data_IF_650923609233
#
_entry.id   IF_650923609233
#
_cell.length_a   1.000
_cell.length_b   1.000
_cell.length_c   1.000
_cell.angle_alpha   90.00
_cell.angle_beta   90.00
_cell.angle_gamma   90.00
#
_symmetry.space_group_name_H-M   'P 1'
#
loop_
_entity.id
_entity.type
_entity.pdbx_description
1 polymer ?
#
# COMPACT_ATOMS: atom_id res chain seq x y z
N UNK A 1 -0.75 -21.37 -7.29
CA UNK A 1 0.87 -21.56 -7.27
C UNK A 1 1.32 -22.00 -6.02
N UNK A 2 2.40 -22.96 -6.49
CA UNK A 2 2.74 -24.04 -5.43
C UNK A 2 4.17 -22.92 -4.53
N UNK A 3 3.92 -23.64 -3.27
CA UNK A 3 4.65 -22.74 -1.95
C UNK A 3 6.27 -23.66 -2.36
N UNK A 4 7.34 -22.93 -2.50
CA UNK A 4 8.57 -23.51 -2.58
C UNK A 4 8.73 -24.10 -0.35
N UNK A 5 9.81 -24.77 -0.66
CA UNK A 5 9.84 -25.41 0.78
C UNK A 5 10.62 -24.23 1.71
N UNK A 6 11.39 -23.18 1.35
CA UNK A 6 11.84 -22.19 1.93
C UNK A 6 10.72 -21.29 2.08
N UNK A 7 9.65 -21.63 2.08
CA UNK A 7 8.69 -20.50 2.39
C UNK A 7 7.36 -20.83 3.24
N UNK A 8 7.62 -20.31 4.67
CA UNK A 8 6.92 -20.32 5.41
C UNK A 8 5.26 -20.19 4.86
N UNK A 9 3.97 -21.15 5.91
CA UNK A 9 2.71 -21.19 5.51
C UNK A 9 2.02 -19.60 5.98
N UNK A 10 2.94 -18.43 6.84
CA UNK A 10 2.05 -17.86 7.33
C UNK A 10 2.58 -16.54 6.38
N UNK A 11 3.90 -16.94 5.80
CA UNK A 11 4.31 -15.65 4.96
C UNK A 11 3.30 -15.72 3.76
N UNK A 12 3.15 -16.72 3.37
CA UNK A 12 2.95 -17.24 2.26
C UNK A 12 1.01 -16.91 2.12
N UNK A 13 0.84 -17.39 3.47
CA UNK A 13 -0.66 -16.42 3.10
C UNK A 13 -0.91 -15.08 3.65
N UNK A 14 0.26 -14.64 3.42
CA UNK A 14 0.47 -13.33 3.30
C UNK A 14 0.14 -12.40 2.03
N UNK A 15 0.95 -13.45 1.31
CA UNK A 15 0.69 -12.79 -0.39
C UNK A 15 0.05 -12.36 -1.01
N UNK A 16 -1.03 -13.23 -1.35
CA UNK A 16 -2.11 -13.33 -2.43
C UNK A 16 -2.59 -11.89 -2.31
N UNK A 17 -3.66 -11.40 -1.59
CA UNK A 17 -4.65 -10.69 -1.34
C UNK A 17 -4.05 -9.35 -1.83
N UNK A 18 -2.71 -9.43 -0.74
CA UNK A 18 -2.31 -8.09 -0.46
C UNK A 18 -0.64 -7.90 -1.21
N UNK A 19 -0.14 -8.19 -1.89
CA UNK A 19 0.53 -8.63 -2.67
C UNK A 19 0.31 -8.26 -3.80
N UNK A 20 -0.57 -9.10 -4.15
CA UNK A 20 -1.31 -9.37 -5.85
C UNK A 20 -2.09 -8.08 -5.67
N UNK A 21 -2.48 -7.20 -5.26
CA UNK A 21 -3.28 -6.04 -4.95
C UNK A 21 -2.17 -4.66 -5.51
N UNK A 22 -1.59 -4.79 -4.50
CA UNK A 22 -0.63 -3.87 -4.84
C UNK A 22 0.57 -4.58 -6.31
N UNK A 23 1.01 -4.85 -6.51
CA UNK A 23 1.79 -5.51 -7.89
C UNK A 23 0.60 -4.95 -9.39
N UNK A 24 -0.67 -5.11 -8.76
CA UNK A 24 -1.61 -4.86 -9.91
C UNK A 24 -1.95 -3.17 -10.06
N UNK A 25 -1.97 -2.56 -8.09
CA UNK A 25 -2.26 -1.38 -8.54
C UNK A 25 -0.95 -0.67 -9.44
N UNK A 26 0.82 -1.00 -8.86
CA UNK A 26 1.36 -0.65 -9.57
C UNK A 26 2.46 -0.54 -10.83
N UNK A 27 1.81 -1.75 -11.75
CA UNK A 27 2.50 -2.21 -12.81
C UNK A 27 1.15 -1.61 -13.51
N UNK A 28 0.07 -2.32 -13.65
CA UNK A 28 -1.11 -1.92 -13.89
C UNK A 28 -1.57 -0.79 -14.57
N UNK A 29 -2.29 -0.27 -13.03
CA UNK A 29 -2.89 0.93 -13.07
C UNK A 29 -2.32 2.18 -12.65
N UNK A 30 -1.07 2.23 -11.86
CA UNK A 30 0.10 3.09 -11.92
C UNK A 30 1.30 3.34 -13.29
N UNK A 31 1.39 2.20 -14.08
CA UNK A 31 2.38 1.52 -14.88
C UNK A 31 3.48 2.93 -14.48
N UNK A 32 3.73 2.40 -13.58
CA UNK A 32 4.98 2.75 -12.59
C UNK A 32 6.45 3.49 -13.41
N UNK A 33 6.72 4.09 -13.50
CA UNK A 33 8.96 4.24 -13.61
C UNK A 33 9.47 4.50 -12.28
N UNK A 34 10.75 3.90 -12.86
CA UNK A 34 11.94 4.02 -11.77
C UNK A 34 11.89 5.24 -11.73
N UNK A 35 12.25 5.59 -10.27
CA UNK A 35 12.32 7.34 -10.31
C UNK A 35 11.48 7.83 -9.96
N UNK A 36 10.07 7.70 -9.90
CA UNK A 36 9.08 8.47 -9.91
C UNK A 36 9.34 8.45 -7.93
N UNK A 37 8.08 8.88 -7.69
CA UNK A 37 7.72 9.73 -6.09
C UNK A 37 6.51 9.32 -5.89
N UNK A 38 6.50 7.88 -4.78
CA UNK A 38 4.76 7.60 -4.09
C UNK A 38 4.83 7.63 -2.81
N UNK A 39 3.80 8.35 -2.35
CA UNK A 39 3.12 8.33 -1.30
C UNK A 39 2.21 7.14 -0.77
N UNK A 40 2.31 6.45 0.01
CA UNK A 40 1.69 5.71 0.62
C UNK A 40 0.76 5.86 2.11
N UNK A 41 -0.57 6.08 1.66
CA UNK A 41 -0.91 6.43 3.26
C UNK A 41 -1.34 4.79 4.06
N UNK A 42 -1.62 4.99 5.70
CA UNK A 42 -1.38 4.16 5.89
C UNK A 42 -0.34 2.74 5.68
N UNK A 43 1.06 3.25 5.35
CA UNK A 43 1.86 2.87 5.26
C UNK A 43 2.76 1.43 6.19
N UNK A 44 1.89 1.67 7.42
CA UNK A 44 2.39 0.25 8.40
C UNK A 44 1.10 -0.51 8.51
N UNK A 45 0.28 -0.39 7.40
CA UNK A 45 -1.06 -1.34 7.37
C UNK A 45 -0.31 -2.47 6.08
N UNK A 46 -1.10 -3.95 6.53
CA UNK A 46 -0.35 -4.74 5.72
C UNK A 46 -0.76 -4.19 3.81
N UNK A 47 -1.51 -3.95 3.89
CA UNK A 47 -1.09 -3.30 2.03
C UNK A 47 -0.65 -1.92 1.85
N UNK A 48 -0.30 -1.09 2.93
CA UNK A 48 0.81 -0.40 2.76
C UNK A 48 1.85 -0.14 2.84
N UNK A 49 2.39 -1.57 3.68
CA UNK A 49 3.40 -2.01 3.80
C UNK A 49 4.12 -2.97 2.45
N UNK A 50 3.21 -3.65 2.21
CA UNK A 50 3.92 -4.05 0.65
C UNK A 50 4.04 -3.16 -0.43
N UNK A 51 3.21 -2.09 -0.66
CA UNK A 51 3.36 -0.62 -0.89
C UNK A 51 4.77 -0.61 -0.88
N UNK A 52 5.26 0.23 -0.04
CA UNK A 52 6.61 0.30 0.44
C UNK A 52 7.73 -0.35 0.26
N UNK A 53 7.59 -2.06 0.18
CA UNK A 53 8.26 -2.81 -0.36
C UNK A 53 8.40 -3.14 -1.70
N UNK A 54 7.14 -3.21 -2.44
CA UNK A 54 7.30 -3.08 -3.88
C UNK A 54 7.28 -1.98 -4.44
N UNK A 55 7.00 -0.86 -4.02
CA UNK A 55 7.60 0.21 -4.49
C UNK A 55 9.19 0.82 -4.59
N UNK A 56 9.62 0.13 -3.25
CA UNK A 56 11.27 0.36 -3.29
C UNK A 56 12.20 -0.89 -4.35
N UNK A 57 11.67 -2.06 -4.17
CA UNK A 57 11.63 -2.80 -5.52
C UNK A 57 11.79 -2.78 -6.89
N UNK A 58 10.46 -1.84 -6.96
CA UNK A 58 11.00 -1.29 -8.67
C UNK A 58 11.12 0.18 -8.74
N UNK A 59 11.86 0.21 -7.41
CA UNK A 59 12.59 1.56 -8.04
C UNK A 59 12.04 2.93 -7.81
N UNK A 60 10.84 2.93 -6.90
CA UNK A 60 10.45 4.22 -6.34
C UNK A 60 11.19 4.96 -5.32
N UNK A 61 10.58 5.98 -5.25
CA UNK A 61 11.43 6.61 -4.10
C UNK A 61 9.57 6.96 -3.22
N UNK A 62 9.62 6.18 -2.08
CA UNK A 62 8.77 5.58 -0.79
C UNK A 62 8.77 6.85 -0.10
N UNK A 63 7.53 7.51 -0.20
CA UNK A 63 7.64 8.30 1.22
C UNK A 63 5.87 7.50 2.27
N UNK A 64 6.65 7.20 2.97
CA UNK A 64 5.55 6.46 3.78
C UNK A 64 4.74 7.44 4.83
N UNK A 65 3.21 7.16 4.76
CA UNK A 65 2.75 8.47 5.66
C UNK A 65 1.64 7.73 6.55
N UNK A 66 2.20 8.13 7.86
CA UNK A 66 1.44 7.33 9.05
C UNK A 66 0.87 8.05 9.93
N UNK A 67 0.34 7.91 11.13
CA UNK A 67 -0.27 8.68 12.46
C UNK A 67 0.65 8.25 13.58
N UNK A 68 1.43 7.68 13.47
CA UNK A 68 2.78 7.61 14.70
C UNK A 68 4.31 7.18 13.94
N UNK A 69 4.94 7.70 14.96
CA UNK A 69 6.29 7.42 14.20
C UNK A 69 7.00 6.19 14.66
N UNK A 70 6.51 5.56 15.55
CA UNK A 70 6.41 4.25 15.47
C UNK A 70 5.98 3.63 14.09
N UNK A 71 5.21 3.81 13.30
CA UNK A 71 4.37 3.54 12.52
C UNK A 71 5.78 3.42 11.41
N UNK A 72 5.94 4.69 11.68
CA UNK A 72 6.78 5.58 10.17
C UNK A 72 8.21 4.51 10.30
N UNK A 73 8.98 4.86 11.50
CA UNK A 73 9.90 3.82 11.55
C UNK A 73 9.67 2.06 10.93
N UNK A 74 8.82 1.55 11.38
CA UNK A 74 8.43 0.35 10.80
C UNK A 74 8.44 0.49 9.46
N UNK A 75 7.41 1.32 8.60
CA UNK A 75 7.75 1.58 7.31
C UNK A 75 9.40 1.55 6.40
N UNK A 76 9.63 2.68 7.50
CA UNK A 76 10.61 3.05 6.83
C UNK A 76 12.39 1.64 6.77
N UNK A 77 12.08 0.97 7.90
CA UNK A 77 12.75 -0.27 7.88
C UNK A 77 12.11 -1.84 6.76
N UNK A 78 10.60 -1.27 6.21
CA UNK A 78 10.18 -2.07 5.09
C UNK A 78 10.32 -1.18 3.75
N UNK A 79 10.92 -0.52 3.14
CA UNK A 79 11.53 0.26 2.12
C UNK A 79 11.42 1.68 2.10
N UNK A 80 10.34 2.35 3.13
CA UNK A 80 10.27 3.72 2.69
C UNK A 80 11.66 4.85 2.86
N UNK A 81 11.85 5.71 2.31
CA UNK A 81 12.93 6.29 1.88
C UNK A 81 12.69 7.65 2.81
N UNK A 82 11.68 8.16 3.00
CA UNK A 82 11.24 9.08 3.44
C UNK A 82 9.57 8.84 4.56
N UNK A 83 9.48 9.48 5.24
CA UNK A 83 8.37 9.72 5.86
C UNK A 83 7.35 10.89 6.17
N UNK A 84 5.94 10.93 6.99
CA UNK A 84 5.76 11.37 6.87
C UNK A 84 4.25 11.70 8.13
N UNK A 85 4.06 12.23 9.42
CA UNK A 85 3.48 12.03 10.67
C UNK A 85 2.29 12.96 10.47
N UNK A 86 0.99 12.16 9.34
CA UNK A 86 -0.39 13.00 9.81
C UNK A 86 -1.03 13.36 10.40
N UNK A 87 -0.41 12.54 12.00
CA UNK A 87 -0.97 13.31 13.01
C UNK A 87 -0.22 14.42 13.63
N UNK A 88 0.56 14.95 13.49
CA UNK A 88 2.19 16.00 13.78
C UNK A 88 1.45 16.95 12.88
N UNK A 89 1.70 17.31 11.20
CA UNK A 89 1.97 18.05 10.52
C UNK A 89 0.86 17.80 9.28
N UNK A 90 0.68 18.83 8.76
CA UNK A 90 -0.32 19.04 7.40
C UNK A 90 0.07 18.03 6.24
N UNK A 91 -0.59 17.04 5.92
CA UNK A 91 -0.51 16.30 4.63
C UNK A 91 0.23 16.72 3.41
N UNK A 92 -0.90 17.55 3.06
CA UNK A 92 -0.45 18.55 1.66
C UNK A 92 0.47 18.85 1.56
N UNK A 93 1.18 19.72 2.95
CA UNK A 93 2.04 20.42 2.85
C UNK A 93 3.40 19.85 3.78
N UNK A 94 3.44 18.38 3.93
CA UNK A 94 4.51 18.01 4.04
C UNK A 94 4.95 16.92 2.85
N UNK A 95 3.80 16.59 2.32
CA UNK A 95 4.24 15.88 1.23
C UNK A 95 4.59 17.02 -0.17
N UNK A 96 4.18 18.02 -0.14
CA UNK A 96 4.97 18.78 -0.85
C UNK A 96 6.12 19.41 -0.29
N UNK A 97 6.85 19.21 0.58
CA UNK A 97 8.15 20.05 1.14
C UNK A 97 9.01 18.82 0.81
N UNK A 98 8.67 17.81 1.05
CA UNK A 98 9.30 16.41 0.93
C UNK A 98 9.76 16.33 -0.63
N UNK A 99 9.16 16.75 -1.20
CA UNK A 99 9.31 16.72 -3.21
C UNK A 99 9.65 18.32 -3.75
N UNK A 100 9.89 19.02 -2.83
CA UNK A 100 10.42 20.68 -3.10
C UNK A 100 9.63 21.35 -4.01
N UNK A 101 7.79 21.03 -3.59
CA UNK A 101 6.94 21.93 -4.41
C UNK A 101 6.77 20.76 -5.47
N UNK A 102 7.12 19.93 -6.00
CA UNK A 102 6.45 19.29 -7.28
C UNK A 102 5.60 18.86 -7.07
N UNK A 103 5.11 18.16 -6.08
CA UNK A 103 4.40 16.58 -5.38
C UNK A 103 4.71 15.27 -5.56
N UNK A 104 4.13 14.49 -5.53
CA UNK A 104 4.00 12.89 -5.76
C UNK A 104 3.83 12.78 -7.03
N UNK A 105 4.47 11.98 -7.87
CA UNK A 105 4.10 11.05 -8.74
C UNK A 105 2.69 10.08 -8.76
N UNK A 106 2.46 9.56 -7.59
CA UNK A 106 1.74 8.59 -7.56
C UNK A 106 1.18 8.66 -6.24
N UNK A 107 -0.33 8.61 -5.51
CA UNK A 107 -0.46 8.43 -4.35
C UNK A 107 -1.38 7.24 -3.82
N UNK A 108 -0.63 6.24 -2.79
CA UNK A 108 -1.63 4.69 -2.84
C UNK A 108 -1.88 5.03 -1.69
N UNK A 109 -3.69 5.26 -1.68
CA UNK A 109 -4.62 5.16 -1.07
C UNK A 109 -5.43 4.25 -0.36
N UNK A 110 -5.15 3.27 0.76
CA UNK A 110 -6.41 2.16 1.31
C UNK A 110 -7.00 2.78 1.93
N UNK A 111 -6.60 3.95 2.48
CA UNK A 111 -7.02 4.71 3.57
C UNK A 111 -8.73 5.25 3.80
N UNK A 112 -8.56 6.47 2.35
CA UNK A 112 -9.94 7.30 2.13
C UNK A 112 -9.90 8.31 3.42
N UNK A 113 -11.34 8.80 3.21
CA UNK A 113 -11.75 9.60 4.49
C UNK A 113 -10.78 10.92 3.90
N UNK A 114 -10.85 11.76 5.53
CA UNK A 114 -10.42 13.29 5.21
C UNK A 114 -8.80 13.28 4.28
N UNK A 115 -8.48 11.65 4.16
CA UNK A 115 -6.33 12.36 3.68
C UNK A 115 -6.56 12.25 2.42
N UNK A 116 -7.77 11.53 1.62
CA UNK A 116 -8.36 11.74 0.47
C UNK A 116 -7.73 12.95 -0.47
N UNK A 117 -8.46 13.59 -0.41
CA UNK A 117 -8.37 15.16 -0.70
C UNK A 117 -7.52 16.03 -0.38
N UNK A 118 -6.53 15.72 0.86
CA UNK A 118 -5.34 16.12 1.16
C UNK A 118 -4.34 15.97 0.19
N UNK A 119 -4.32 14.47 0.52
CA UNK A 119 -2.90 14.19 -1.22
C UNK A 119 -3.46 14.14 -2.00
N UNK A 120 -4.45 13.84 -2.90
CA UNK A 120 -4.79 14.62 -4.59
C UNK A 120 -4.34 16.07 -4.53
N UNK A 121 -4.72 17.37 -3.78
CA UNK A 121 -3.89 18.29 -3.46
C UNK A 121 -2.49 18.48 -4.17
N UNK A 122 -1.88 17.49 -2.83
CA UNK A 122 -0.36 17.36 -3.22
C UNK A 122 0.53 16.67 -4.55
N UNK A 123 -0.43 16.08 -5.37
CA UNK A 123 0.12 15.54 -6.68
C UNK A 123 0.75 16.16 -7.19
N UNK A 124 1.72 15.50 -8.39
CA UNK A 124 2.25 16.47 -9.42
C UNK A 124 1.28 16.20 -10.78
N UNK A 125 1.72 17.38 -11.31
CA UNK A 125 1.42 17.18 -12.91
C UNK A 125 1.08 15.97 -13.91
N UNK A 126 -0.20 15.48 -14.17
CA UNK A 126 0.26 14.27 -14.49
C UNK A 126 0.38 12.91 -13.51
N UNK A 127 0.01 13.37 -12.07
CA UNK A 127 0.31 12.06 -11.08
C UNK A 127 -0.85 11.23 -11.17
N UNK A 128 -0.85 10.09 -10.36
CA UNK A 128 -1.73 9.15 -10.82
C UNK A 128 -2.01 9.01 -9.22
N UNK A 129 -3.49 8.78 -8.71
CA UNK A 129 -3.96 8.27 -7.41
C UNK A 129 -5.09 7.50 -7.48
N UNK A 130 -4.53 6.32 -6.62
CA UNK A 130 -4.77 5.09 -6.49
C UNK A 130 -5.49 4.76 -5.95
N UNK A 131 -7.05 4.93 -5.78
CA UNK A 131 -7.88 4.44 -5.10
C UNK A 131 -7.75 2.97 -4.60
N UNK A 132 -7.45 2.40 -3.66
CA UNK A 132 -7.13 1.46 -3.32
C UNK A 132 -8.48 0.25 -2.33
N UNK A 133 -8.77 1.35 -1.31
CA UNK A 133 -9.75 1.15 -0.21
C UNK A 133 -10.05 2.36 0.66
N UNK A 134 -10.84 1.92 2.00
CA UNK A 134 -11.44 2.96 2.36
C UNK A 134 -11.69 2.66 4.13
N UNK A 135 -10.15 2.06 4.36
CA UNK A 135 -10.13 1.43 5.52
C UNK A 135 -10.24 2.53 6.83
N UNK A 136 -10.38 3.38 6.70
CA UNK A 136 -10.99 5.04 7.44
C UNK A 136 -12.82 5.27 7.25
N UNK A 137 -13.16 4.34 7.11
CA UNK A 137 -14.98 3.88 6.79
C UNK A 137 -15.49 4.97 5.64
N UNK A 138 -15.14 5.86 6.22
CA UNK A 138 -15.95 7.12 4.97
C UNK A 138 -15.56 7.04 3.44
N UNK A 139 -16.37 7.26 2.83
CA UNK A 139 -15.71 7.30 1.43
C UNK A 139 -15.94 8.59 0.66
N UNK A 140 -14.00 9.09 0.58
CA UNK A 140 -14.31 10.42 0.68
C UNK A 140 -15.65 11.30 -0.73
N UNK A 141 -16.03 12.23 -1.01
CA UNK A 141 -16.08 13.23 -1.88
C UNK A 141 -14.70 14.17 -2.67
N UNK A 142 -14.14 13.65 -3.99
CA UNK A 142 -12.98 14.12 -4.19
C UNK A 142 -14.01 15.22 -5.31
N UNK A 143 -13.61 16.42 -5.17
CA UNK A 143 -13.60 17.77 -5.35
C UNK A 143 -13.10 17.51 -7.27
N UNK A 144 -13.86 16.99 -8.36
CA UNK A 144 -13.28 17.11 -9.40
C UNK A 144 -12.71 18.17 -10.40
N UNK A 145 -12.74 19.07 -10.07
CA UNK A 145 -11.89 20.30 -10.41
C UNK A 145 -10.39 20.16 -10.05
N UNK A 146 -10.20 19.38 -8.79
CA UNK A 146 -8.37 19.40 -8.03
C UNK A 146 -7.87 18.19 -10.01
N UNK A 147 -8.33 16.92 -10.18
CA UNK A 147 -8.25 16.51 -11.75
C UNK A 147 -8.03 17.40 -12.60
N UNK A 148 -8.92 18.11 -12.85
CA UNK A 148 -8.77 19.24 -14.01
C UNK A 148 -7.54 20.44 -13.62
N UNK A 149 -7.39 20.79 -12.82
CA UNK A 149 -6.11 21.37 -11.99
C UNK A 149 -5.33 20.78 -12.24
N UNK A 150 -4.90 19.53 -12.14
CA UNK A 150 -3.74 19.08 -12.17
C UNK A 150 -3.25 18.20 -13.19
N UNK A 151 -4.00 18.12 -13.85
CA UNK A 151 -4.22 17.23 -15.23
C UNK A 151 -3.82 15.38 -14.83
N UNK A 152 -4.37 14.97 -13.54
CA UNK A 152 -3.62 13.77 -13.15
C UNK A 152 -5.09 12.75 -12.99
N UNK A 153 -4.65 11.90 -13.07
CA UNK A 153 -5.70 10.55 -13.01
C UNK A 153 -5.97 9.68 -11.62
N UNK A 154 -7.47 9.56 -11.34
CA UNK A 154 -7.78 9.12 -10.20
C UNK A 154 -8.47 7.75 -10.85
N UNK A 155 -7.76 6.23 -10.36
CA UNK A 155 -7.85 5.47 -10.92
C UNK A 155 -7.82 4.19 -10.02
N UNK A 156 -9.36 3.61 -9.99
CA UNK A 156 -9.48 2.91 -9.18
C UNK A 156 -9.06 0.97 -9.18
N UNK A 157 -8.32 0.91 -8.11
CA UNK A 157 -7.57 -0.70 -8.05
C UNK A 157 -8.32 -1.72 -7.67
N UNK A 158 -9.17 -2.77 -8.86
CA UNK A 158 -10.01 -3.66 -7.81
C UNK A 158 -9.54 -4.97 -8.42
N UNK A 159 -8.09 -5.29 -7.58
CA UNK A 159 -7.83 -6.95 -8.10
C UNK A 159 -8.21 -7.92 -8.06
N UNK A 160 -9.42 -8.18 -7.41
CA UNK A 160 -10.29 -9.30 -7.15
C UNK A 160 -11.20 -9.38 -8.20
N UNK A 161 -11.16 -8.64 -9.45
CA UNK A 161 -12.35 -8.73 -10.13
C UNK A 161 -11.05 -8.65 -11.63
N UNK A 162 -10.18 -8.17 -11.62
CA UNK A 162 -8.89 -7.79 -12.32
C UNK A 162 -8.36 -9.66 -12.84
N UNK A 163 -7.93 -10.01 -11.37
CA UNK A 163 -7.43 -12.02 -11.55
C UNK A 163 -8.54 -12.52 -12.18
N UNK A 164 -9.86 -12.40 -11.91
CA UNK A 164 -11.03 -13.24 -12.34
C UNK A 164 -10.74 -13.03 -14.13
N UNK A 165 -10.72 -11.93 -14.69
CA UNK A 165 -10.86 -11.34 -16.47
C UNK A 165 -8.90 -12.01 -16.63
N UNK A 166 -8.12 -11.96 -16.14
CA UNK A 166 -6.65 -12.00 -16.34
C UNK A 166 -5.91 -12.92 -16.08
N UNK A 167 -6.24 -14.64 -15.85
CA UNK A 167 -6.11 -15.64 -14.98
C UNK A 167 -4.72 -15.91 -14.97
N UNK A 168 -3.97 -15.91 -16.21
CA UNK A 168 -2.66 -16.30 -16.68
C UNK A 168 -2.03 -15.35 -16.06
N UNK A 169 -2.16 -14.28 -16.44
CA UNK A 169 -1.17 -13.39 -15.55
C UNK A 169 -0.92 -12.71 -14.36
N UNK A 170 -2.48 -12.93 -13.55
CA UNK A 170 -2.66 -13.11 -12.06
C UNK A 170 -1.44 -14.08 -11.89
N UNK A 171 -1.41 -15.46 -11.82
CA UNK A 171 -1.00 -16.68 -11.87
C UNK A 171 0.61 -16.16 -12.20
N UNK A 172 1.15 -15.49 -13.18
CA UNK A 172 2.60 -15.44 -13.08
C UNK A 172 3.00 -14.22 -12.45
N UNK A 173 2.10 -13.29 -11.66
CA UNK A 173 2.34 -12.70 -10.98
C UNK A 173 2.41 -13.07 -9.69
N UNK A 174 1.74 -13.87 -9.45
CA UNK A 174 1.86 -14.51 -8.18
C UNK A 174 2.61 -15.80 -7.90
N UNK A 175 3.16 -16.25 -9.06
CA UNK A 175 4.52 -17.27 -9.22
C UNK A 175 5.93 -16.21 -8.73
N UNK A 176 5.93 -14.97 -9.25
CA UNK A 176 6.58 -13.85 -9.13
C UNK A 176 7.12 -13.64 -7.66
N UNK A 177 5.32 -13.04 -7.09
CA UNK A 177 5.14 -12.51 -5.74
C UNK A 177 6.02 -13.80 -4.86
N UNK A 178 5.27 -14.96 -5.04
CA UNK A 178 6.00 -16.07 -3.85
C UNK A 178 7.61 -16.44 -4.46
N UNK A 179 8.37 -16.30 -5.04
CA UNK A 179 9.89 -15.94 -5.66
C UNK A 179 10.60 -14.98 -4.54
N UNK A 180 9.76 -14.10 -5.17
CA UNK A 180 10.11 -12.76 -4.25
C UNK A 180 10.45 -12.87 -2.92
N UNK A 181 9.34 -12.94 -2.34
CA UNK A 181 9.27 -13.21 -1.07
C UNK A 181 10.12 -14.67 -0.72
N UNK A 182 9.89 -15.74 -0.67
CA UNK A 182 11.37 -17.01 -0.92
C UNK A 182 12.68 -16.58 -1.08
N UNK A 183 12.97 -15.09 -2.00
CA UNK A 183 14.18 -15.12 -2.03
C UNK A 183 14.56 -13.82 -1.22
N UNK A 184 13.53 -13.04 -0.37
CA UNK A 184 14.03 -12.49 0.85
C UNK A 184 13.80 -11.06 0.67
N UNK A 185 13.34 -11.16 -0.86
CA UNK A 185 13.18 -9.62 -1.54
C UNK A 185 11.96 -8.36 -0.93
N UNK A 186 11.18 -9.20 -0.42
CA UNK A 186 9.95 -8.81 -0.22
C UNK A 186 9.38 -9.75 1.19
N UNK A 187 9.21 -9.55 2.66
CA UNK A 187 9.11 -9.71 3.55
C UNK A 187 7.73 -10.70 3.76
N UNK A 188 6.78 -10.34 3.13
CA UNK A 188 5.20 -10.77 3.72
C UNK A 188 5.33 -10.86 5.08
N UNK A 189 5.17 -9.54 5.56
CA UNK A 189 5.61 -9.40 7.31
C UNK A 189 4.37 -10.32 7.75
N UNK A 190 4.00 -10.89 9.08
CA UNK A 190 3.76 -11.22 10.11
C UNK A 190 3.32 -10.67 11.65
N UNK A 191 2.57 -9.58 11.43
CA UNK A 191 2.76 -9.01 12.66
C UNK A 191 2.66 -10.10 14.13
N UNK A 192 1.34 -10.69 14.07
CA UNK A 192 0.82 -11.95 14.66
C UNK A 192 0.17 -12.38 14.15
N UNK A 193 0.52 -13.99 14.88
CA UNK A 193 -0.63 -15.16 15.02
C UNK A 193 -1.56 -15.66 16.28
N UNK A 194 -2.99 -16.03 15.57
CA UNK A 194 -4.31 -16.15 16.59
C UNK A 194 -4.46 -17.85 15.67
N UNK A 195 -4.73 -18.54 17.42
CA UNK A 195 -5.54 -19.57 16.91
C UNK A 195 -7.06 -19.72 16.26
N UNK A 196 -7.70 -20.00 15.24
CA UNK A 196 -8.76 -19.80 14.59
C UNK A 196 -9.42 -19.78 15.71
N UNK A 197 -10.08 -20.47 17.01
CA UNK A 197 -10.97 -20.14 18.11
C UNK A 197 -10.83 -18.71 18.74
N UNK A 198 -9.80 -17.91 18.19
CA UNK A 198 -9.78 -16.63 18.61
C UNK A 198 -9.96 -15.40 17.47
N UNK A 199 -10.60 -15.71 16.44
CA UNK A 199 -11.02 -14.92 15.44
C UNK A 199 -11.31 -13.81 15.66
N UNK A 200 -12.65 -13.64 16.81
CA UNK A 200 -13.04 -12.73 17.13
C UNK A 200 -11.72 -11.29 17.94
N UNK A 201 -10.81 -11.83 18.76
CA UNK A 201 -9.85 -11.21 19.01
C UNK A 201 -8.70 -10.73 17.79
N UNK A 202 -8.32 -11.42 16.94
CA UNK A 202 -7.75 -11.25 16.09
C UNK A 202 -8.43 -9.89 15.21
N UNK A 203 -9.75 -9.95 14.93
CA UNK A 203 -10.77 -9.15 14.04
C UNK A 203 -10.55 -7.59 14.89
N UNK A 204 -10.33 -7.79 16.24
CA UNK A 204 -10.69 -6.32 17.11
C UNK A 204 -8.84 -5.84 17.06
N UNK A 205 -8.29 -6.67 16.78
CA UNK A 205 -6.48 -5.86 16.26
C UNK A 205 -6.84 -4.97 15.40
N UNK A 206 -7.11 -5.70 13.73
CA UNK A 206 -7.15 -5.27 13.07
C UNK A 206 -8.30 -3.59 13.17
N UNK A 207 -9.36 -3.73 13.73
CA UNK A 207 -10.41 -2.78 13.72
C UNK A 207 -9.79 -1.62 15.25
N UNK A 208 -9.08 -2.13 15.68
CA UNK A 208 -8.39 -1.19 16.61
C UNK A 208 -7.07 -0.60 16.15
N UNK A 209 -6.93 -0.77 14.75
CA UNK A 209 -5.56 -0.43 14.15
C UNK A 209 -4.40 -0.41 14.80
N UNK A 210 -4.19 -1.16 15.38
CA UNK A 210 -2.84 -1.66 15.83
C UNK A 210 -1.89 -2.45 15.50
N UNK A 211 -2.53 -3.34 14.12
CA UNK A 211 -1.58 -4.01 13.17
C UNK A 211 -0.88 -3.37 12.64
N UNK A 212 0.62 -4.15 12.69
CA UNK A 212 1.66 -3.62 11.78
C UNK A 212 1.91 -4.70 10.73
N UNK A 213 1.24 -4.66 9.92
CA UNK A 213 1.88 -5.70 8.78
C UNK A 213 0.40 -6.84 8.48
N UNK A 214 0.25 -8.15 9.22
CA UNK A 214 -0.69 -9.36 8.40
C UNK A 214 -0.78 -10.08 9.82
N UNK A 215 -2.21 -10.25 10.05
CA UNK A 215 -2.49 -10.94 11.18
C UNK A 215 -3.18 -12.36 10.51
N UNK A 216 -2.45 -13.15 11.06
CA UNK A 216 -2.64 -15.08 10.77
C UNK A 216 -3.62 -15.65 11.52
N UNK A 217 -4.59 -16.40 10.95
CA UNK A 217 -5.18 -17.36 11.88
C UNK A 217 -4.41 -18.39 11.77
N UNK A 218 -4.17 -19.84 12.44
CA UNK A 218 -3.86 -21.06 12.53
C UNK A 218 -5.20 -22.24 13.22
N UNK A 219 -5.40 -22.74 11.95
CA UNK A 219 -6.49 -23.84 12.14
C UNK A 219 -6.71 -24.96 13.80
#
# INVERSE_FOLDING_TARGET
VKIPDNLDFDRAAGIIIIYGTVLHALEDRASLKAGETMAVLGAAGGTGLAACELGKLMGLKVIACASSDEKLEFAKAHGAEMTLNYAKEDLKEGLRKLTGGKGVDIIFDPVGGSYAEASLRSIAWEGRFLVIGFAAGDIPKMPLNLALLKGCDIRGVFWGHWARLNPEKNRANLERLVKWTAEGKISSHVDRTFPLAQTADALKVLAGRKAMGKVILHP
#
